data_IF_036504671311
#
_entry.id   IF_036504671311
#
_cell.length_a   1.000
_cell.length_b   1.000
_cell.length_c   1.000
_cell.angle_alpha   90.00
_cell.angle_beta   90.00
_cell.angle_gamma   90.00
#
_symmetry.space_group_name_H-M   'P 1'
#
loop_
_entity.id
_entity.type
_entity.pdbx_description
1 polymer ?
#
# COMPACT_ATOMS: atom_id res chain seq x y z
N UNK A 1 77.92 -43.47 37.71
CA UNK A 1 77.68 -42.62 37.27
C UNK A 1 75.74 -42.52 36.92
N UNK A 2 75.14 -41.32 37.74
CA UNK A 2 73.39 -41.96 38.23
C UNK A 2 72.98 -40.78 37.12
N UNK A 3 72.23 -40.81 36.44
CA UNK A 3 71.84 -39.54 35.82
C UNK A 3 70.24 -39.67 36.73
N UNK A 4 70.09 -38.61 37.73
CA UNK A 4 68.57 -38.27 38.30
C UNK A 4 67.62 -37.70 36.72
N UNK A 5 66.37 -38.71 37.11
CA UNK A 5 65.32 -38.23 35.97
C UNK A 5 64.10 -37.06 36.98
N UNK A 6 64.36 -35.87 36.34
CA UNK A 6 63.29 -35.17 37.43
C UNK A 6 61.80 -35.34 36.90
N UNK A 7 60.58 -35.87 37.45
CA UNK A 7 59.45 -35.63 37.20
C UNK A 7 58.55 -34.83 37.28
N UNK A 8 58.14 -33.90 36.45
CA UNK A 8 57.31 -32.73 37.15
C UNK A 8 55.77 -33.42 36.80
N UNK A 9 55.10 -32.47 38.22
CA UNK A 9 54.23 -33.52 38.33
C UNK A 9 52.89 -32.24 37.99
N UNK A 10 52.37 -32.10 37.05
CA UNK A 10 51.16 -31.54 36.27
C UNK A 10 49.87 -31.17 37.43
N UNK A 11 49.58 -30.76 38.22
CA UNK A 11 48.53 -30.60 39.04
C UNK A 11 47.35 -29.50 38.13
N UNK A 12 46.42 -30.94 37.63
CA UNK A 12 45.51 -30.00 37.08
C UNK A 12 44.26 -29.69 37.64
N UNK A 13 43.68 -28.68 38.41
CA UNK A 13 42.71 -27.74 39.25
C UNK A 13 41.38 -28.22 38.57
N UNK A 14 40.17 -28.91 38.65
CA UNK A 14 39.54 -29.02 38.04
C UNK A 14 38.24 -28.12 38.99
N UNK A 15 37.69 -26.78 38.83
CA UNK A 15 37.26 -26.03 39.32
C UNK A 15 35.73 -26.69 38.93
N UNK A 16 34.78 -27.11 39.78
CA UNK A 16 33.28 -27.26 39.64
C UNK A 16 32.76 -26.32 39.64
N UNK A 17 31.81 -25.22 39.26
CA UNK A 17 30.67 -24.35 39.16
C UNK A 17 29.39 -25.18 39.58
N UNK A 18 29.03 -25.52 40.61
CA UNK A 18 27.77 -25.73 40.97
C UNK A 18 26.72 -24.53 40.28
N UNK A 19 26.33 -25.26 39.89
CA UNK A 19 25.17 -24.22 38.72
C UNK A 19 23.72 -24.58 39.58
N UNK A 20 23.12 -23.40 40.80
CA UNK A 20 22.23 -23.60 41.55
C UNK A 20 20.89 -23.35 40.35
N UNK A 21 20.04 -24.17 39.93
CA UNK A 21 19.08 -24.17 39.27
C UNK A 21 17.94 -23.82 40.53
N UNK A 22 17.48 -22.38 40.48
CA UNK A 22 16.30 -21.84 41.05
C UNK A 22 15.49 -21.67 39.75
N UNK A 23 13.95 -22.61 40.07
CA UNK A 23 13.35 -22.97 39.75
C UNK A 23 11.91 -21.25 40.06
N UNK A 24 11.95 -20.83 39.10
CA UNK A 24 10.83 -19.45 39.78
C UNK A 24 10.24 -19.59 38.27
N UNK A 25 8.99 -20.39 38.46
CA UNK A 25 7.63 -20.10 37.83
C UNK A 25 6.89 -18.96 38.44
N UNK A 26 7.44 -17.86 37.49
CA UNK A 26 6.36 -16.60 37.51
C UNK A 26 5.67 -16.77 35.83
N UNK A 27 4.30 -17.24 36.47
CA UNK A 27 3.46 -17.16 35.09
C UNK A 27 3.08 -15.67 34.91
N UNK A 28 4.02 -14.85 33.75
CA UNK A 28 3.91 -13.78 33.18
C UNK A 28 4.16 -14.85 31.60
N UNK A 29 2.83 -14.69 30.89
CA UNK A 29 3.87 -14.64 29.48
C UNK A 29 4.29 -13.74 28.66
N UNK A 30 5.60 -13.12 29.00
CA UNK A 30 5.83 -12.15 28.49
C UNK A 30 6.31 -12.48 26.33
N UNK A 31 5.02 -12.26 25.79
CA UNK A 31 5.80 -12.64 24.44
C UNK A 31 6.84 -11.57 24.11
N UNK A 32 8.30 -11.96 24.53
CA UNK A 32 8.50 -10.88 23.44
C UNK A 32 8.57 -10.62 22.18
N UNK A 33 7.53 -9.64 21.77
CA UNK A 33 7.56 -8.77 20.82
C UNK A 33 9.01 -8.78 19.76
N UNK A 34 9.26 -9.22 19.14
CA UNK A 34 9.97 -8.48 18.23
C UNK A 34 10.03 -7.40 17.71
N UNK A 35 10.33 -6.48 18.35
CA UNK A 35 10.21 -5.42 17.52
C UNK A 35 10.94 -4.78 16.72
N UNK A 36 10.88 -4.30 15.26
CA UNK A 36 11.41 -4.05 14.48
C UNK A 36 12.63 -2.83 15.09
N UNK A 37 14.07 -3.55 15.00
CA UNK A 37 15.17 -2.55 15.34
C UNK A 37 15.20 -1.30 15.09
N UNK A 38 14.87 -0.83 13.93
CA UNK A 38 15.52 0.77 13.41
C UNK A 38 13.52 1.09 13.10
N UNK A 39 12.75 2.02 13.58
CA UNK A 39 11.83 3.00 12.78
C UNK A 39 12.34 3.93 12.21
N UNK A 40 11.98 4.18 10.71
CA UNK A 40 12.83 5.49 10.13
C UNK A 40 11.94 6.24 9.68
N UNK A 41 12.22 7.29 9.72
CA UNK A 41 11.84 8.64 9.56
C UNK A 41 11.28 9.25 7.89
N UNK A 42 10.00 8.29 7.60
CA UNK A 42 9.38 8.76 6.15
C UNK A 42 9.12 10.20 5.77
N UNK A 43 9.80 10.45 5.10
CA UNK A 43 9.76 12.15 3.90
C UNK A 43 9.70 11.43 2.71
N UNK A 44 8.39 11.77 2.23
CA UNK A 44 8.35 11.75 0.66
C UNK A 44 8.13 13.08 -0.28
N UNK A 45 8.74 13.15 -0.75
CA UNK A 45 8.95 14.42 -1.83
C UNK A 45 7.56 14.54 -2.51
N UNK A 46 7.18 15.32 -3.16
CA UNK A 46 5.76 15.60 -3.98
C UNK A 46 6.06 15.48 -5.21
N UNK A 47 6.04 14.86 -6.01
CA UNK A 47 6.23 14.53 -7.66
C UNK A 47 5.25 16.37 -8.18
N UNK A 48 6.28 16.89 -9.42
CA UNK A 48 5.76 17.85 -10.15
C UNK A 48 4.23 17.96 -11.06
N UNK A 49 3.07 18.85 -10.05
CA UNK A 49 1.85 18.40 -10.95
C UNK A 49 2.09 18.69 -12.43
N UNK A 50 0.99 17.73 -13.20
CA UNK A 50 1.52 17.86 -14.63
C UNK A 50 0.54 19.12 -15.41
N UNK A 51 1.16 19.38 -16.22
CA UNK A 51 0.48 21.08 -17.03
C UNK A 51 0.24 20.32 -18.66
N UNK A 52 -0.35 20.81 -19.24
CA UNK A 52 -0.69 20.24 -20.54
C UNK A 52 0.18 20.07 -21.45
N UNK A 53 0.63 18.93 -22.34
CA UNK A 53 1.28 18.50 -22.64
C UNK A 53 2.47 17.46 -22.16
N UNK A 54 2.38 17.16 -21.13
CA UNK A 54 3.32 16.55 -20.46
C UNK A 54 3.35 15.20 -20.43
N UNK A 55 4.25 14.27 -20.70
CA UNK A 55 4.48 13.17 -20.62
C UNK A 55 3.45 12.28 -20.10
N UNK A 56 2.86 10.98 -19.73
CA UNK A 56 2.23 10.05 -19.02
C UNK A 56 2.81 8.60 -19.76
N UNK A 57 3.54 8.02 -18.91
CA UNK A 57 3.47 6.41 -19.16
C UNK A 57 2.78 5.88 -19.15
N UNK A 58 2.28 4.75 -19.63
CA UNK A 58 1.26 3.69 -19.83
C UNK A 58 2.33 2.47 -19.49
N UNK A 59 2.32 1.67 -18.56
CA UNK A 59 3.01 0.61 -18.43
C UNK A 59 2.57 -0.41 -17.61
N UNK A 60 2.62 -1.96 -18.03
CA UNK A 60 2.09 -3.19 -17.16
C UNK A 60 3.00 -3.33 -16.34
N UNK A 61 3.33 -2.90 -14.94
CA UNK A 61 4.26 -3.91 -13.66
C UNK A 61 3.85 -5.22 -13.69
N UNK A 62 2.47 -5.31 -13.41
CA UNK A 62 1.92 -6.75 -12.97
C UNK A 62 0.94 -7.71 -14.24
N UNK A 63 -0.34 -8.04 -14.54
CA UNK A 63 -0.81 -8.81 -15.25
C UNK A 63 -0.82 -7.96 -16.41
N UNK A 64 -1.12 -8.81 -17.77
CA UNK A 64 -1.27 -8.03 -18.85
C UNK A 64 -2.44 -7.23 -19.34
N UNK A 65 -2.62 -6.37 -20.28
CA UNK A 65 -3.77 -5.64 -20.44
C UNK A 65 -3.77 -5.46 -21.96
N UNK A 66 -5.31 -5.97 -22.10
CA UNK A 66 -5.60 -5.78 -23.65
C UNK A 66 -5.24 -4.34 -24.33
N UNK A 67 -4.50 -4.32 -25.33
CA UNK A 67 -4.00 -2.92 -26.26
C UNK A 67 -5.15 -2.18 -25.98
N UNK A 68 -6.33 -2.75 -26.61
CA UNK A 68 -7.61 -1.95 -26.85
C UNK A 68 -7.65 -0.76 -25.90
N UNK A 69 -7.82 -1.50 -24.17
CA UNK A 69 -7.55 -0.92 -23.26
C UNK A 69 -6.82 0.37 -22.68
N UNK A 70 -5.58 -0.30 -23.22
CA UNK A 70 -4.66 0.69 -23.11
C UNK A 70 -4.64 1.78 -24.29
N UNK A 71 -5.19 1.46 -25.31
CA UNK A 71 -5.19 2.69 -25.97
C UNK A 71 -6.66 3.69 -26.23
N UNK A 72 -7.16 2.99 -25.36
CA UNK A 72 -8.90 4.13 -24.99
C UNK A 72 -8.15 4.59 -24.04
N UNK A 73 -7.35 4.29 -23.19
CA UNK A 73 -6.67 4.62 -22.06
C UNK A 73 -5.87 6.19 -22.22
N UNK A 74 -5.31 5.92 -23.86
CA UNK A 74 -4.17 7.07 -24.11
C UNK A 74 -4.96 7.76 -24.46
N UNK A 75 -6.37 7.57 -25.22
CA UNK A 75 -7.38 8.87 -25.83
C UNK A 75 -8.05 9.75 -24.76
N UNK A 76 -8.07 9.08 -23.36
CA UNK A 76 -8.92 9.49 -22.27
C UNK A 76 -7.42 10.60 -21.74
N UNK A 77 -6.26 10.20 -22.06
CA UNK A 77 -5.30 11.03 -21.26
C UNK A 77 -5.11 12.18 -22.50
N UNK A 78 -5.26 11.90 -23.91
CA UNK A 78 -5.36 13.29 -24.53
C UNK A 78 -6.23 14.17 -24.78
N UNK A 79 -7.43 13.41 -24.36
CA UNK A 79 -8.52 14.57 -23.81
C UNK A 79 -8.18 15.38 -22.61
N UNK A 80 -8.03 14.82 -21.99
CA UNK A 80 -6.71 15.51 -20.28
C UNK A 80 -6.16 16.77 -20.76
N UNK A 81 -5.54 16.69 -22.35
CA UNK A 81 -4.46 17.32 -22.34
C UNK A 81 -3.20 16.90 -22.18
N UNK A 82 -2.74 15.96 -22.11
CA UNK A 82 -1.81 15.01 -21.41
C UNK A 82 -0.90 14.15 -22.85
N UNK A 83 -0.09 13.83 -22.94
CA UNK A 83 0.67 13.38 -23.87
C UNK A 83 0.98 11.91 -23.60
N UNK A 84 0.54 10.56 -23.64
CA UNK A 84 0.44 9.48 -23.37
C UNK A 84 1.63 8.88 -24.33
N UNK A 85 2.73 8.32 -23.21
CA UNK A 85 3.74 7.18 -24.08
C UNK A 85 3.18 5.61 -23.61
N UNK A 86 3.11 4.91 -24.53
CA UNK A 86 3.11 3.48 -24.19
C UNK A 86 4.17 3.00 -24.10
N UNK A 87 4.59 2.08 -23.15
CA UNK A 87 5.76 1.19 -22.57
C UNK A 87 6.30 0.10 -23.58
N UNK A 88 7.89 0.37 -23.45
CA UNK A 88 7.67 -0.68 -25.04
C UNK A 88 7.54 -2.11 -24.67
N UNK A 89 7.22 -2.75 -23.71
CA UNK A 89 7.02 -4.08 -23.25
C UNK A 89 5.40 -3.98 -23.20
N UNK A 90 4.84 -2.96 -23.30
CA UNK A 90 3.00 -3.32 -22.92
C UNK A 90 2.77 -3.87 -24.31
N UNK A 91 1.66 -4.94 -24.20
CA UNK A 91 1.25 -5.99 -24.75
C UNK A 91 1.93 -7.47 -24.87
N UNK A 92 3.01 -7.33 -23.74
CA UNK A 92 3.52 -8.65 -23.59
C UNK A 92 2.52 -9.92 -22.71
N UNK A 93 2.68 -10.81 -23.64
CA UNK A 93 2.08 -12.09 -22.13
C UNK A 93 3.00 -13.21 -22.03
N UNK A 94 3.07 -12.97 -20.79
CA UNK A 94 3.94 -14.30 -20.31
C UNK A 94 3.05 -15.21 -19.34
N UNK A 95 3.42 -16.78 -19.72
CA UNK A 95 2.63 -17.65 -18.74
C UNK A 95 0.69 -17.12 -18.67
N UNK A 96 0.19 -16.44 -19.78
CA UNK A 96 -1.13 -16.44 -20.08
C UNK A 96 -1.43 -15.19 -19.01
N UNK A 97 -0.58 -14.75 -17.99
CA UNK A 97 -1.19 -13.87 -17.18
C UNK A 97 -0.09 -12.48 -17.04
N UNK A 98 0.91 -12.79 -17.17
CA UNK A 98 1.96 -11.19 -17.05
C UNK A 98 2.27 -10.68 -17.65
N UNK A 99 2.47 -9.44 -17.92
CA UNK A 99 2.69 -8.58 -18.83
C UNK A 99 4.47 -8.67 -19.07
N UNK A 100 4.71 -9.50 -19.93
CA UNK A 100 6.16 -9.97 -19.67
C UNK A 100 7.20 -10.81 -18.78
N UNK A 101 7.92 -10.78 -19.11
CA UNK A 101 9.05 -11.34 -18.07
C UNK A 101 9.50 -10.53 -16.84
N UNK A 102 10.07 -10.51 -15.30
CA UNK A 102 10.27 -9.67 -14.82
C UNK A 102 11.23 -8.73 -15.04
N UNK A 103 12.41 -9.11 -16.04
CA UNK A 103 13.74 -8.11 -16.65
C UNK A 103 12.26 -6.45 -17.56
N UNK A 104 11.22 -6.86 -18.65
CA UNK A 104 10.69 -6.84 -19.45
C UNK A 104 10.01 -5.54 -18.55
N UNK A 105 8.92 -5.85 -17.37
CA UNK A 105 8.28 -5.46 -16.62
C UNK A 105 9.23 -4.21 -15.85
N UNK A 106 10.52 -4.39 -15.02
CA UNK A 106 11.57 -3.70 -14.87
C UNK A 106 12.02 -2.67 -15.76
N UNK A 107 12.09 -3.43 -16.76
CA UNK A 107 12.90 -1.80 -17.77
C UNK A 107 11.85 -1.15 -18.36
N UNK A 108 10.40 -1.21 -18.61
CA UNK A 108 9.51 -0.47 -18.99
C UNK A 108 9.50 0.52 -17.46
N UNK A 109 9.33 0.20 -15.95
CA UNK A 109 10.06 0.65 -15.28
C UNK A 109 10.54 2.67 -15.23
N UNK A 110 12.46 1.32 -15.90
CA UNK A 110 13.56 2.24 -15.41
C UNK A 110 13.17 3.06 -17.27
N UNK A 111 12.70 2.72 -17.89
CA UNK A 111 12.50 4.02 -19.21
C UNK A 111 11.56 4.71 -19.02
N UNK A 112 10.77 4.55 -17.90
CA UNK A 112 9.75 5.92 -18.05
C UNK A 112 9.99 6.28 -16.81
N UNK A 113 11.28 6.23 -15.56
CA UNK A 113 11.73 6.95 -14.61
C UNK A 113 13.39 7.37 -15.35
N UNK A 114 13.84 6.83 -16.01
CA UNK A 114 14.84 7.30 -16.95
C UNK A 114 14.57 8.72 -18.31
N UNK A 115 13.34 8.99 -18.62
CA UNK A 115 13.03 10.13 -19.59
C UNK A 115 12.46 11.33 -18.91
N UNK A 116 13.05 12.56 -18.88
CA UNK A 116 13.08 13.46 -18.16
C UNK A 116 11.76 14.19 -18.37
N UNK A 117 11.43 14.04 -19.88
CA UNK A 117 10.10 14.30 -20.52
C UNK A 117 9.04 13.73 -19.91
N UNK A 118 8.94 12.53 -19.07
CA UNK A 118 7.85 11.91 -18.92
C UNK A 118 7.47 12.04 -17.23
N UNK A 119 6.37 12.59 -16.65
CA UNK A 119 6.25 13.23 -15.45
C UNK A 119 5.38 12.12 -14.47
N UNK A 120 4.49 11.47 -15.09
CA UNK A 120 3.75 10.55 -14.29
C UNK A 120 3.60 9.10 -14.91
N UNK A 121 3.49 8.27 -14.11
CA UNK A 121 3.21 6.62 -14.74
C UNK A 121 2.28 5.86 -14.36
N UNK A 122 1.39 5.68 -15.25
CA UNK A 122 0.14 4.77 -14.74
C UNK A 122 0.64 3.85 -15.01
N UNK A 123 -0.17 2.76 -14.13
CA UNK A 123 -0.29 0.95 -14.57
C UNK A 123 -1.15 1.06 -14.88
N UNK A 124 -1.36 -0.18 -16.15
CA UNK A 124 -2.49 -0.22 -16.66
C UNK A 124 -3.67 -1.57 -15.84
N UNK A 125 -2.81 -2.13 -15.05
CA UNK A 125 -3.46 -2.86 -14.36
C UNK A 125 -2.43 -3.69 -13.51
N UNK A 126 -3.40 -4.21 -12.21
CA UNK A 126 -2.94 -5.12 -11.32
C UNK A 126 -2.45 -6.53 -11.72
N UNK A 127 -3.01 -7.40 -10.49
CA UNK A 127 -3.36 -8.40 -10.70
C UNK A 127 -2.16 -9.06 -9.55
N UNK A 128 -1.06 -10.23 -10.08
CA UNK A 128 -0.18 -10.08 -9.25
C UNK A 128 1.33 -10.07 -9.63
N UNK A 129 2.94 -9.98 -9.47
CA UNK A 129 3.74 -9.96 -9.74
C UNK A 129 4.42 -8.87 -9.72
N UNK A 130 4.14 -7.30 -8.89
CA UNK A 130 5.19 -6.30 -8.52
C UNK A 130 6.05 -6.96 -7.28
N UNK A 131 5.47 -7.90 -6.79
CA UNK A 131 6.61 -8.60 -5.60
C UNK A 131 7.84 -9.02 -6.26
N UNK A 132 7.81 -9.50 -7.44
CA UNK A 132 9.10 -10.06 -8.16
C UNK A 132 10.09 -8.84 -8.87
N UNK A 133 9.63 -7.81 -8.30
CA UNK A 133 10.22 -6.38 -8.98
C UNK A 133 10.60 -6.07 -8.06
N UNK A 134 10.68 -5.92 -6.55
CA UNK A 134 10.98 -5.31 -5.48
C UNK A 134 12.90 -5.18 -5.91
N UNK A 135 13.02 -6.67 -5.77
CA UNK A 135 14.57 -6.62 -5.63
C UNK A 135 15.30 -6.46 -6.76
N UNK A 136 14.67 -6.02 -7.90
CA UNK A 136 15.36 -5.39 -8.98
C UNK A 136 15.38 -3.92 -9.19
N UNK A 137 14.71 -3.22 -8.15
CA UNK A 137 14.38 -1.85 -8.77
C UNK A 137 15.28 -1.42 -7.17
N UNK A 138 15.54 0.01 -7.06
CA UNK A 138 16.74 0.34 -6.06
C UNK A 138 15.94 1.75 -5.73
N UNK A 139 15.69 2.78 -4.16
CA UNK A 139 15.32 3.16 -3.91
C UNK A 139 15.99 4.55 -4.38
N UNK A 140 17.11 4.21 -5.03
CA UNK A 140 18.34 5.63 -5.30
C UNK A 140 17.76 5.91 -6.76
N UNK A 141 17.23 4.99 -7.37
CA UNK A 141 16.99 5.42 -9.22
C UNK A 141 15.27 5.80 -9.17
N UNK A 142 14.54 5.49 -8.16
CA UNK A 142 13.05 5.95 -7.47
C UNK A 142 13.00 7.62 -6.93
N UNK A 143 14.46 8.08 -6.16
CA UNK A 143 14.38 8.87 -5.63
C UNK A 143 15.25 10.23 -6.17
N UNK A 144 15.78 9.04 -7.32
CA UNK A 144 16.37 10.71 -8.06
C UNK A 144 15.54 11.22 -9.42
N UNK A 145 14.92 10.24 -9.73
CA UNK A 145 13.46 10.77 -10.79
C UNK A 145 12.13 10.72 -9.81
N UNK A 146 11.57 11.68 -8.86
CA UNK A 146 10.44 11.89 -8.50
C UNK A 146 9.39 11.92 -9.61
N UNK A 147 8.41 10.56 -9.99
CA UNK A 147 7.42 10.92 -10.77
C UNK A 147 6.19 10.40 -10.30
N UNK A 148 4.90 11.11 -9.98
CA UNK A 148 3.64 10.14 -10.09
C UNK A 148 3.52 8.80 -10.27
N UNK A 149 3.47 7.78 -9.60
CA UNK A 149 2.98 6.32 -9.81
C UNK A 149 2.05 6.33 -9.61
N UNK A 150 0.81 5.92 -10.43
CA UNK A 150 -0.37 5.74 -10.09
C UNK A 150 -1.04 4.34 -10.59
N UNK A 151 -1.54 3.71 -9.65
CA UNK A 151 -2.20 2.36 -9.84
C UNK A 151 -2.91 1.96 -7.96
N UNK A 152 -3.63 0.89 -7.99
CA UNK A 152 -3.63 -0.23 -6.91
C UNK A 152 -3.90 -1.02 -6.85
N UNK A 153 -4.23 -1.91 -6.32
CA UNK A 153 -4.03 -3.36 -6.00
C UNK A 153 -2.90 -4.14 -5.66
N UNK A 154 -2.12 -4.77 -6.62
CA UNK A 154 -0.76 -5.25 -6.83
C UNK A 154 0.19 -4.23 -6.89
N UNK A 155 -0.50 -2.90 -7.16
CA UNK A 155 0.59 -1.88 -7.25
C UNK A 155 0.73 -1.30 -5.76
N UNK A 156 -0.18 -1.68 -5.22
CA UNK A 156 0.14 -0.74 -3.99
C UNK A 156 1.97 -1.86 -3.02
N UNK A 157 2.14 -3.09 -3.41
CA UNK A 157 3.99 -2.99 -3.70
C UNK A 157 4.53 -1.91 -3.77
N UNK A 158 4.33 -1.58 -5.02
CA UNK A 158 5.22 -0.80 -5.96
C UNK A 158 5.06 0.94 -4.85
N UNK A 159 3.47 1.15 -4.53
CA UNK A 159 3.80 1.98 -3.34
C UNK A 159 4.42 2.30 -2.25
N UNK A 160 4.18 0.86 -1.25
CA UNK A 160 5.61 0.74 -0.62
C UNK A 160 6.90 1.20 -0.87
N UNK A 161 7.37 0.56 -1.88
CA UNK A 161 8.86 0.75 -1.96
C UNK A 161 8.83 2.25 -2.85
N UNK A 162 8.02 2.82 -3.07
CA UNK A 162 7.83 4.13 -3.38
C UNK A 162 8.25 4.96 -2.18
N UNK A 163 7.24 5.06 -1.22
CA UNK A 163 7.09 5.64 -0.22
C UNK A 163 8.76 5.73 0.73
N UNK A 164 8.94 4.20 0.66
CA UNK A 164 10.66 3.64 0.75
C UNK A 164 11.48 4.54 0.29
N UNK A 165 11.38 5.20 -0.58
CA UNK A 165 12.82 6.01 -1.94
C UNK A 165 12.47 7.42 -1.11
N UNK A 166 11.15 7.77 -0.24
CA UNK A 166 10.72 9.03 -0.21
C UNK A 166 10.40 9.58 -1.22
N UNK A 167 9.02 8.93 -1.77
CA UNK A 167 8.81 9.62 -3.43
C UNK A 167 7.10 9.18 -3.08
N UNK A 168 6.14 10.61 -3.46
CA UNK A 168 4.58 9.97 -2.96
C UNK A 168 4.33 9.61 -3.90
N UNK A 169 3.29 8.66 -4.42
CA UNK A 169 2.43 7.75 -5.32
C UNK A 169 1.80 8.35 -5.02
N UNK A 170 0.17 7.87 -6.12
CA UNK A 170 -0.81 7.60 -5.88
C UNK A 170 -2.42 6.31 -6.34
N UNK A 171 -2.23 5.75 -4.75
CA UNK A 171 -3.78 4.77 -4.74
C UNK A 171 -5.02 5.44 -5.55
N UNK A 172 -4.79 5.03 -7.05
CA UNK A 172 -6.13 5.33 -7.77
C UNK A 172 -5.90 4.93 -9.16
N UNK A 173 -7.10 5.04 -9.50
CA UNK A 173 -7.97 4.17 -10.84
C UNK A 173 -6.46 4.14 -12.04
N UNK A 174 -6.63 2.98 -12.69
CA UNK A 174 -6.08 2.04 -13.98
C UNK A 174 -6.39 2.11 -14.85
N UNK A 175 -5.75 1.54 -15.90
CA UNK A 175 -5.94 1.34 -17.22
C UNK A 175 -7.38 0.69 -17.75
N UNK A 176 -7.86 -0.26 -17.10
CA UNK A 176 -8.55 -1.06 -16.84
C UNK A 176 -10.29 -0.25 -16.50
N UNK A 177 -9.76 0.44 -15.54
CA UNK A 177 -11.22 1.76 -15.68
C UNK A 177 -11.36 2.62 -16.00
N UNK A 178 -10.07 3.39 -16.75
CA UNK A 178 -9.82 4.60 -17.44
C UNK A 178 -10.19 4.60 -19.22
N UNK A 179 -10.14 3.44 -19.49
CA UNK A 179 -10.55 2.86 -20.55
C UNK A 179 -12.43 3.04 -21.34
N UNK A 180 -12.78 2.98 -19.73
CA UNK A 180 -14.45 3.32 -19.66
C UNK A 180 -14.96 4.79 -20.29
N UNK A 181 -13.80 5.65 -20.18
CA UNK A 181 -14.12 6.96 -20.62
C UNK A 181 -13.53 7.76 -19.90
N UNK A 182 -13.15 7.73 -18.52
CA UNK A 182 -12.37 8.88 -17.62
C UNK A 182 -13.47 9.79 -17.41
N UNK A 183 -14.63 9.29 -17.14
CA UNK A 183 -15.18 10.38 -16.71
C UNK A 183 -16.06 10.36 -15.66
N UNK A 184 -16.11 9.47 -14.93
CA UNK A 184 -16.28 8.66 -13.55
C UNK A 184 -15.67 9.61 -12.31
N UNK A 185 -16.64 9.55 -11.12
CA UNK A 185 -15.77 10.39 -9.79
C UNK A 185 -14.49 10.05 -9.52
N UNK A 186 -13.99 8.84 -9.88
CA UNK A 186 -12.80 8.37 -9.45
C UNK A 186 -11.29 9.23 -10.45
N UNK A 187 -11.96 8.80 -11.43
CA UNK A 187 -11.23 9.49 -12.51
C UNK A 187 -10.99 10.67 -13.14
N UNK A 188 -12.02 11.47 -12.73
CA UNK A 188 -11.91 13.30 -12.59
C UNK A 188 -11.17 13.35 -11.08
N UNK A 189 -11.13 13.18 -10.26
CA UNK A 189 -10.64 13.35 -8.78
C UNK A 189 -9.07 13.20 -8.96
N UNK A 190 -8.40 11.82 -9.53
CA UNK A 190 -7.48 11.51 -9.72
C UNK A 190 -6.63 12.38 -10.50
N UNK A 191 -7.48 12.27 -12.17
CA UNK A 191 -6.63 14.34 -12.83
C UNK A 191 -6.67 14.85 -12.16
N UNK A 192 -7.69 16.01 -11.59
CA UNK A 192 -7.71 16.74 -10.67
C UNK A 192 -6.50 16.99 -9.37
N UNK A 193 -6.17 15.93 -8.79
CA UNK A 193 -5.09 15.79 -8.14
C UNK A 193 -3.79 15.35 -8.87
N UNK A 194 -3.84 14.91 -10.19
CA UNK A 194 -2.53 15.11 -10.90
C UNK A 194 -1.98 16.04 -11.62
N UNK A 195 -3.13 17.31 -11.68
CA UNK A 195 -2.85 19.13 -12.19
C UNK A 195 -2.96 20.03 -10.92
N UNK A 196 -2.84 19.18 -9.45
CA UNK A 196 -2.67 19.89 -8.61
C UNK A 196 -3.67 20.42 -7.65
N UNK A 197 -4.93 19.68 -7.70
CA UNK A 197 -6.13 20.09 -7.06
C UNK A 197 -6.42 18.81 -5.86
N UNK A 198 -5.51 18.72 -4.93
CA UNK A 198 -5.74 18.02 -4.14
C UNK A 198 -7.11 17.90 -3.32
N UNK A 199 -7.64 16.74 -3.58
CA UNK A 199 -8.89 16.45 -2.43
C UNK A 199 -8.97 16.86 -1.14
N UNK A 200 -10.40 16.98 -0.96
CA UNK A 200 -10.60 16.84 0.81
C UNK A 200 -11.58 16.00 0.67
N UNK A 201 -11.94 14.75 1.31
CA UNK A 201 -13.14 13.98 2.08
C UNK A 201 -13.88 14.67 3.16
N UNK A 202 -14.66 14.11 2.63
CA UNK A 202 -16.26 14.05 3.70
C UNK A 202 -17.08 13.52 3.67
N UNK A 203 -17.24 12.17 4.72
CA UNK A 203 -17.50 10.89 4.68
C UNK A 203 -18.65 10.95 5.25
N UNK A 204 -19.94 10.25 5.44
CA UNK A 204 -21.11 10.13 6.08
C UNK A 204 -20.29 9.28 7.25
N UNK A 205 -21.17 8.71 8.90
CA UNK A 205 -21.00 8.63 9.74
C UNK A 205 -21.18 6.85 9.46
N UNK A 206 -19.61 6.23 9.92
CA UNK A 206 -20.31 4.89 9.91
C UNK A 206 -20.21 4.29 11.13
N UNK A 207 -21.18 3.07 11.42
CA UNK A 207 -21.18 1.99 12.95
C UNK A 207 -20.11 1.56 13.23
N UNK A 208 -19.10 1.50 12.58
CA UNK A 208 -17.99 0.95 12.68
C UNK A 208 -16.76 1.93 13.11
N UNK A 209 -16.87 2.86 12.84
CA UNK A 209 -15.55 4.11 13.11
C UNK A 209 -15.59 4.17 14.78
N UNK A 210 -13.95 3.99 15.22
CA UNK A 210 -13.46 4.71 16.43
C UNK A 210 -13.07 6.03 16.37
N UNK A 211 -13.54 6.83 17.26
CA UNK A 211 -13.80 8.34 17.10
C UNK A 211 -11.89 8.99 17.38
N UNK A 212 -12.28 10.15 16.93
CA UNK A 212 -10.53 10.80 17.24
C UNK A 212 -9.94 11.02 16.21
N UNK A 213 -9.17 12.22 16.29
CA UNK A 213 -8.56 12.71 15.33
C UNK A 213 -6.81 12.52 15.61
N UNK A 214 -6.09 11.95 14.24
CA UNK A 214 -4.77 11.98 13.84
C UNK A 214 -4.38 12.38 12.67
N UNK A 215 -2.44 12.34 12.97
CA UNK A 215 -2.27 12.83 11.86
C UNK A 215 -0.70 11.79 11.76
N UNK A 216 -0.28 11.64 10.14
CA UNK A 216 0.65 10.54 9.85
C UNK A 216 0.79 10.53 8.78
N UNK A 217 1.91 9.60 7.94
CA UNK A 217 2.28 9.43 6.77
C UNK A 217 0.87 8.09 6.29
N UNK A 218 0.44 8.47 5.24
CA UNK A 218 0.19 7.77 4.76
C UNK A 218 0.21 6.62 3.64
N UNK A 219 0.02 5.09 4.54
CA UNK A 219 0.76 3.95 3.83
C UNK A 219 -0.38 2.47 3.84
N UNK A 220 0.14 1.67 3.12
CA UNK A 220 -0.92 0.55 2.95
C UNK A 220 -1.29 0.33 1.55
N UNK A 221 -2.55 0.29 1.78
CA UNK A 221 -2.94 -0.51 0.10
C UNK A 221 -4.33 -1.89 0.13
N UNK A 222 -3.70 -2.82 -0.90
CA UNK A 222 -4.46 -3.96 -0.76
C UNK A 222 -3.60 -4.80 0.35
N UNK A 223 -4.26 -5.29 1.36
CA UNK A 223 -3.83 -6.00 2.53
C UNK A 223 -2.76 -7.43 2.00
N UNK A 224 -3.61 -7.78 1.20
CA UNK A 224 -2.55 -8.99 0.97
C UNK A 224 -1.25 -9.16 0.23
N UNK A 225 -0.97 -8.08 -0.66
CA UNK A 225 -0.33 -7.40 -1.28
C UNK A 225 0.59 -6.23 -0.44
N UNK A 226 0.17 -5.69 0.43
CA UNK A 226 1.39 -5.01 1.36
C UNK A 226 2.11 -5.39 2.35
N UNK A 227 1.02 -6.50 2.88
CA UNK A 227 1.51 -7.44 4.34
C UNK A 227 2.97 -8.12 3.75
N UNK A 228 3.38 -8.51 2.31
CA UNK A 228 4.43 -9.37 2.21
C UNK A 228 5.50 -8.74 2.28
N UNK A 229 5.45 -7.36 1.96
CA UNK A 229 6.77 -6.40 1.97
C UNK A 229 7.48 -6.32 3.47
N UNK A 230 6.74 -6.78 4.32
CA UNK A 230 7.42 -6.59 5.49
C UNK A 230 8.89 -7.03 5.96
N UNK A 231 9.49 -6.66 6.15
CA UNK A 231 11.15 -6.55 6.59
C UNK A 231 11.81 -6.78 4.53
N UNK A 232 11.58 -6.42 3.96
CA UNK A 232 11.69 -5.97 2.39
C UNK A 232 12.11 -4.28 2.34
N UNK A 233 12.89 -4.18 1.30
CA UNK A 233 12.91 -2.42 0.82
C UNK A 233 11.76 -1.78 0.96
N UNK A 234 10.42 -2.06 -0.19
CA UNK A 234 9.51 -1.66 0.19
C UNK A 234 8.20 -1.83 1.65
N UNK A 235 8.79 -1.96 2.89
CA UNK A 235 8.59 -2.05 3.53
C UNK A 235 7.82 -0.53 4.72
N UNK A 236 7.24 0.05 3.94
CA UNK A 236 7.15 1.40 4.64
C UNK A 236 6.34 1.28 5.97
N UNK A 237 5.77 0.08 6.73
CA UNK A 237 5.60 -0.08 7.93
C UNK A 237 6.54 0.14 8.88
N UNK A 238 8.02 0.25 8.38
CA UNK A 238 8.89 0.97 9.59
C UNK A 238 8.67 2.71 10.06
N UNK A 239 8.18 3.25 9.39
CA UNK A 239 7.62 4.84 9.65
C UNK A 239 7.29 4.43 10.79
N UNK A 240 7.56 5.96 11.61
CA UNK A 240 6.75 6.61 12.54
C UNK A 240 5.48 7.33 12.09
N UNK A 241 4.58 7.14 13.11
CA UNK A 241 3.26 8.15 13.39
C UNK A 241 2.73 7.85 11.56
N UNK A 242 2.37 6.46 11.04
CA UNK A 242 1.28 6.24 10.20
C UNK A 242 0.02 6.51 10.30
N UNK A 243 -0.37 6.51 9.62
CA UNK A 243 -1.68 6.08 8.77
C UNK A 243 -1.65 5.18 7.95
N UNK A 244 -2.80 4.31 8.48
CA UNK A 244 -2.52 2.67 7.92
C UNK A 244 -3.94 2.54 7.01
N UNK A 245 -3.89 2.71 5.78
CA UNK A 245 -5.13 2.35 4.58
C UNK A 245 -5.25 1.49 4.18
N UNK A 246 -6.00 0.36 3.97
CA UNK A 246 -6.34 -1.19 4.31
C UNK A 246 -7.58 -1.46 3.16
N UNK A 247 -7.59 -2.00 2.46
CA UNK A 247 -8.60 -2.62 1.19
C UNK A 247 -8.37 -3.88 1.13
N UNK A 248 -9.48 -4.87 0.33
CA UNK A 248 -9.32 -6.24 -0.06
C UNK A 248 -10.75 -6.37 -1.04
N UNK A 249 -9.76 -7.28 -2.07
CA UNK A 249 -10.56 -8.18 -2.82
C UNK A 249 -10.94 -9.40 -2.84
N UNK A 250 -12.48 -10.03 -2.96
CA UNK A 250 -12.67 -11.53 -2.97
C UNK A 250 -11.71 -12.57 -2.27
N UNK A 251 -11.20 -12.32 -0.81
CA UNK A 251 -10.54 -12.87 0.37
C UNK A 251 -11.58 -13.45 0.96
N UNK A 252 -10.85 -14.60 2.47
CA UNK A 252 -11.50 -14.76 3.24
C UNK A 252 -11.56 -14.14 4.40
N UNK A 253 -12.61 -14.03 5.49
CA UNK A 253 -11.92 -12.92 6.55
C UNK A 253 -10.79 -13.58 7.31
N UNK A 254 -10.91 -15.11 7.56
CA UNK A 254 -9.82 -15.29 8.28
C UNK A 254 -8.46 -15.33 7.44
N UNK A 255 -8.55 -15.14 6.56
CA UNK A 255 -7.09 -14.62 5.62
C UNK A 255 -6.34 -12.66 6.15
N UNK A 256 -7.85 -12.38 6.05
CA UNK A 256 -8.04 -10.49 6.68
C UNK A 256 -7.33 -10.99 8.15
N UNK A 257 -8.11 -11.36 8.42
CA UNK A 257 -7.44 -11.72 10.27
C UNK A 257 -5.92 -11.42 10.63
N UNK A 258 -5.35 -13.03 9.62
CA UNK A 258 -4.10 -13.24 9.68
C UNK A 258 -3.36 -12.16 9.64
N UNK A 259 -3.43 -11.40 8.01
CA UNK A 259 -2.70 -10.48 7.78
C UNK A 259 -3.08 -9.54 8.85
N UNK A 260 -3.99 -9.18 9.13
CA UNK A 260 -3.75 -7.93 10.55
C UNK A 260 -3.08 -8.17 12.10
N UNK A 261 -3.04 -9.96 11.75
CA UNK A 261 -2.27 -10.71 13.19
C UNK A 261 -0.51 -10.60 12.46
N UNK A 262 -0.49 -10.53 11.51
CA UNK A 262 0.87 -10.60 10.94
C UNK A 262 1.45 -9.06 11.59
N UNK A 263 0.48 -7.88 11.19
CA UNK A 263 0.75 -6.64 11.06
C UNK A 263 1.01 -6.20 12.60
N UNK A 264 0.02 -6.94 13.71
CA UNK A 264 0.15 -6.57 15.30
C UNK A 264 1.31 -7.45 15.70
N UNK A 265 1.64 -8.32 15.28
CA UNK A 265 2.68 -9.26 15.51
C UNK A 265 4.23 -8.66 15.50
N UNK A 266 3.78 -7.75 14.19
CA UNK A 266 5.40 -7.04 14.09
C UNK A 266 5.21 -5.16 14.60
N UNK A 267 4.09 -4.89 15.44
CA UNK A 267 4.59 -3.66 15.98
C UNK A 267 3.55 -2.88 14.98
N UNK A 268 3.05 -3.24 14.08
CA UNK A 268 2.83 -2.11 13.11
C UNK A 268 1.83 -1.15 13.64
N UNK A 269 0.61 -2.01 14.66
CA UNK A 269 -0.45 -1.10 14.59
C UNK A 269 0.16 -0.30 15.88
N UNK A 270 1.03 -0.35 16.59
CA UNK A 270 1.50 0.21 17.69
C UNK A 270 1.99 1.77 17.24
N UNK A 271 2.61 1.21 16.05
CA UNK A 271 3.29 2.82 15.08
C UNK A 271 1.91 3.27 14.57
N UNK A 272 1.18 2.91 14.38
CA UNK A 272 -0.33 4.04 13.70
C UNK A 272 -0.93 4.50 14.53
N UNK A 273 -0.74 5.74 14.28
CA UNK A 273 -2.05 7.39 15.08
C UNK A 273 -3.19 6.87 14.30
N UNK A 274 -3.56 6.20 13.17
CA UNK A 274 -5.32 5.96 12.96
C UNK A 274 -4.89 5.20 11.95
N UNK A 275 -6.00 4.87 11.59
CA UNK A 275 -6.71 3.57 10.59
C UNK A 275 -7.50 4.30 9.52
N UNK A 276 -7.45 3.94 8.11
CA UNK A 276 -8.41 4.14 7.06
C UNK A 276 -8.49 2.43 6.60
N UNK A 277 -10.26 2.71 6.91
CA UNK A 277 -10.72 1.15 5.92
C UNK A 277 -11.39 1.49 5.06
N UNK A 278 -10.92 0.75 3.83
CA UNK A 278 -11.37 1.17 2.57
C UNK A 278 -12.98 -0.47 2.41
N UNK A 279 -12.73 0.04 1.19
CA UNK A 279 -13.57 -1.28 0.83
C UNK A 279 -13.48 -2.68 0.55
N UNK A 280 -14.06 -4.09 1.19
CA UNK A 280 -13.77 -5.19 1.15
C UNK A 280 -14.79 -5.96 0.47
N UNK A 281 -14.47 -5.90 -0.72
CA UNK A 281 -15.34 -6.07 -1.93
C UNK A 281 -15.46 -7.86 -2.06
N UNK A 282 -16.74 -7.86 -1.93
CA UNK A 282 -16.88 -9.82 -2.28
C UNK A 282 -16.03 -10.66 -1.33
N UNK A 283 -15.51 -9.98 -0.27
CA UNK A 283 -14.52 -10.85 1.50
C UNK A 283 -15.69 -11.55 2.12
N UNK A 284 -15.42 -12.47 2.22
CA UNK A 284 -15.58 -14.18 2.64
C UNK A 284 -16.91 -13.81 3.74
N UNK A 285 -17.63 -13.69 4.88
CA UNK A 285 -18.22 -13.74 6.15
C UNK A 285 -18.39 -15.08 7.10
N UNK A 286 -16.99 -15.92 6.66
CA UNK A 286 -17.11 -17.50 7.45
C UNK A 286 -16.93 -16.99 9.36
N UNK A 287 -17.02 -15.83 9.57
CA UNK A 287 -17.10 -15.83 11.08
C UNK A 287 -18.28 -15.52 11.34
N UNK A 288 -18.59 -14.97 12.89
CA UNK A 288 -19.32 -14.80 14.08
C UNK A 288 -19.73 -13.31 13.52
N UNK A 289 -18.64 -12.69 12.78
CA UNK A 289 -18.98 -11.08 12.67
C UNK A 289 -19.72 -10.85 11.21
N UNK A 290 -20.30 -9.82 11.30
CA UNK A 290 -21.74 -9.22 10.62
C UNK A 290 -21.28 -9.02 9.23
N UNK A 291 -19.64 -8.42 9.38
CA UNK A 291 -18.56 -7.65 8.35
C UNK A 291 -16.98 -7.89 8.55
N UNK A 292 -16.39 -7.23 7.61
CA UNK A 292 -14.71 -7.82 7.84
C UNK A 292 -14.74 -6.08 8.93
N UNK A 293 -15.54 -4.90 8.36
CA UNK A 293 -14.49 -3.65 9.39
C UNK A 293 -15.55 -3.93 10.53
N UNK A 294 -16.59 -5.40 10.90
CA UNK A 294 -16.91 -5.21 12.47
C UNK A 294 -15.94 -6.69 13.46
N UNK A 295 -15.56 -7.40 12.33
CA UNK A 295 -13.92 -7.61 13.08
C UNK A 295 -12.52 -7.03 13.62
N UNK A 296 -12.35 -6.03 12.46
CA UNK A 296 -11.85 -5.11 12.39
C UNK A 296 -12.07 -4.19 13.59
N UNK A 297 -13.24 -4.05 13.67
CA UNK A 297 -13.17 -3.00 14.84
C UNK A 297 -12.55 -3.78 16.28
N UNK A 298 -13.17 -5.05 16.55
CA UNK A 298 -13.47 -5.17 17.85
C UNK A 298 -11.51 -5.64 17.69
N UNK A 299 -10.85 -6.20 16.45
CA UNK A 299 -9.59 -5.98 16.64
C UNK A 299 -8.94 -4.72 17.76
N UNK A 300 -9.25 -3.36 16.81
CA UNK A 300 -8.70 -1.84 16.75
C UNK A 300 -8.94 -1.28 17.89
N UNK A 301 -10.30 -1.79 18.62
CA UNK A 301 -11.13 -0.62 19.94
C UNK A 301 -10.43 -0.34 20.71
N UNK A 302 -8.85 -1.21 21.44
CA UNK A 302 -8.09 -1.24 22.35
C UNK A 302 -6.73 -0.56 22.74
N UNK A 303 -6.66 -0.17 20.47
CA UNK A 303 -5.38 0.57 20.59
C UNK A 303 -5.88 2.21 20.91
N UNK A 304 -7.12 2.82 21.04
CA UNK A 304 -7.30 4.06 21.80
C UNK A 304 -7.04 4.84 20.00
N UNK A 305 -7.10 4.36 18.81
CA UNK A 305 -6.75 5.43 17.61
C UNK A 305 -7.61 5.61 16.84
N UNK A 306 -8.08 6.71 16.32
CA UNK A 306 -9.04 6.93 15.34
C UNK A 306 -8.93 5.73 14.36
N UNK A 307 -10.34 5.12 13.78
CA UNK A 307 -10.68 4.17 12.74
C UNK A 307 -11.65 5.01 11.82
N UNK A 308 -11.25 5.40 10.69
CA UNK A 308 -12.52 5.70 9.66
C UNK A 308 -12.81 4.15 8.95
N UNK A 309 -14.14 4.27 9.02
CA UNK A 309 -14.53 2.63 8.01
C UNK A 309 -15.41 3.25 6.79
N UNK A 310 -15.15 2.77 5.42
CA UNK A 310 -15.97 2.82 4.86
C UNK A 310 -15.65 4.10 3.38
N UNK A 311 -14.31 3.99 3.78
CA UNK A 311 -13.63 5.28 2.90
C UNK A 311 -13.20 4.47 1.61
N UNK A 312 -14.34 5.51 0.09
CA UNK A 312 -14.87 4.76 -0.88
C UNK A 312 -13.15 4.70 -1.67
N UNK A 313 -12.49 3.64 -1.30
CA UNK A 313 -11.33 2.99 -2.41
C UNK A 313 -10.40 1.95 -2.02
N UNK A 314 -10.58 1.58 -3.17
CA UNK A 314 -10.15 -0.17 -3.03
C UNK A 314 -11.11 -0.59 -4.39
N UNK A 315 -11.61 -1.96 -4.20
CA UNK A 315 -12.31 -2.42 -5.67
C UNK A 315 -13.71 -2.18 -6.02
N UNK A 316 -13.99 -1.88 -5.03
CA UNK A 316 -15.51 -1.52 -5.33
C UNK A 316 -16.15 -0.64 -6.67
N UNK A 317 -17.11 -0.12 -6.70
CA UNK A 317 -17.63 0.98 -7.84
C UNK A 317 -16.52 2.34 -8.15
N UNK A 318 -16.67 2.72 -6.90
CA UNK A 318 -15.87 3.83 -6.68
C UNK A 318 -14.69 3.81 -6.21
N UNK A 319 -13.42 4.34 -6.46
CA UNK A 319 -12.18 4.04 -6.12
C UNK A 319 -11.39 5.64 -6.17
N UNK A 320 -11.34 6.43 -5.01
CA UNK A 320 -11.33 7.42 -4.89
C UNK A 320 -8.95 7.49 -4.36
N UNK A 321 -8.75 8.62 -5.10
CA UNK A 321 -7.21 8.47 -4.76
C UNK A 321 -6.87 9.30 -4.00
N UNK A 322 -6.23 8.35 -3.12
CA UNK A 322 -5.55 8.51 -1.98
C UNK A 322 -3.62 8.63 -2.54
N UNK A 323 -3.22 9.71 -2.00
CA UNK A 323 -1.87 10.40 -2.09
C UNK A 323 -0.97 9.45 -0.84
N UNK A 324 0.02 8.20 -1.26
CA UNK A 324 0.80 7.27 -0.59
C UNK A 324 1.84 8.28 -0.11
N UNK A 325 2.36 8.02 0.87
CA UNK A 325 3.23 8.13 1.38
C UNK A 325 2.89 9.94 1.82
N UNK A 326 2.07 11.12 1.31
CA UNK A 326 1.72 12.50 2.33
C UNK A 326 1.05 12.02 3.80
N UNK A 327 1.52 13.12 4.27
CA UNK A 327 1.13 13.46 5.34
C UNK A 327 -0.82 13.44 5.55
N UNK A 328 -0.91 13.30 6.31
CA UNK A 328 -2.53 13.20 6.17
C UNK A 328 -3.04 13.23 7.50
N UNK A 329 -4.33 14.13 7.63
CA UNK A 329 -4.85 13.77 8.83
C UNK A 329 -6.56 13.45 9.03
N UNK A 330 -6.79 12.05 9.48
CA UNK A 330 -8.58 12.20 9.90
C UNK A 330 -8.88 12.61 11.24
N UNK A 331 -9.75 12.95 10.86
CA UNK A 331 -10.93 13.52 11.98
C UNK A 331 -12.02 12.84 12.42
N UNK A 332 -12.53 11.63 12.77
CA UNK A 332 -13.72 10.64 12.69
C UNK A 332 -14.32 11.22 13.92
N UNK A 333 -15.78 11.51 13.38
CA UNK A 333 -16.33 12.21 14.30
C UNK A 333 -17.63 11.30 14.59
N UNK A 334 -18.57 11.12 15.42
CA UNK A 334 -20.22 10.59 15.57
C UNK A 334 -20.82 11.19 14.36
N UNK A 335 -20.61 11.91 14.12
CA UNK A 335 -21.76 12.40 12.88
C UNK A 335 -20.83 12.40 11.16
N UNK A 336 -19.70 11.86 11.03
CA UNK A 336 -19.04 11.84 10.39
C UNK A 336 -17.66 11.64 9.85
N UNK A 337 -16.89 11.60 8.88
CA UNK A 337 -15.38 11.87 9.39
C UNK A 337 -14.69 12.49 8.33
N UNK A 338 -13.70 13.01 8.26
CA UNK A 338 -12.83 14.25 7.22
C UNK A 338 -11.25 13.36 6.94
N UNK A 339 -10.84 13.58 5.98
CA UNK A 339 -9.45 13.02 5.53
C UNK A 339 -9.28 14.42 4.69
N UNK A 340 -7.69 14.48 5.10
CA UNK A 340 -7.18 15.50 4.29
C UNK A 340 -5.94 15.57 4.37
N UNK A 341 -4.98 15.73 3.25
CA UNK A 341 -3.95 15.49 2.74
C UNK A 341 -3.38 17.08 3.66
N UNK A 342 -1.84 17.03 3.97
CA UNK A 342 -0.87 17.97 4.93
C UNK A 342 0.25 18.35 3.57
N UNK A 343 -0.33 18.42 2.23
CA UNK A 343 1.19 18.49 1.59
C UNK A 343 1.41 19.96 1.48
N UNK A 344 2.93 20.11 1.58
CA UNK A 344 3.34 21.45 1.72
C UNK A 344 3.30 22.84 0.27
N UNK A 345 3.27 23.43 0.17
CA UNK A 345 3.40 24.71 -1.00
C UNK A 345 1.82 24.10 -1.65
N UNK A 346 1.07 23.34 -1.43
CA UNK A 346 -0.84 23.29 -2.33
C UNK A 346 -1.33 24.36 -1.74
N UNK A 347 -1.41 25.23 -2.47
CA UNK A 347 -2.83 26.22 -1.80
C UNK A 347 -4.14 25.34 -2.35
N UNK A 348 -4.78 24.60 -0.62
CA UNK A 348 -5.88 24.16 -0.84
C UNK A 348 -6.66 24.65 -1.46
N UNK A 349 -7.25 24.40 -3.00
CA UNK A 349 -8.32 24.47 -3.36
C UNK A 349 -9.29 23.30 -2.61
N UNK A 350 -10.38 23.51 -1.82
CA UNK A 350 -10.96 22.83 -1.68
C UNK A 350 -12.10 21.76 -2.28
N UNK A 351 -11.71 21.34 -2.98
CA UNK A 351 -12.93 20.62 -3.66
C UNK A 351 -13.61 19.58 -3.21
N UNK A 352 -14.29 20.11 -1.97
CA UNK A 352 -15.26 19.03 -1.12
C UNK A 352 -16.06 18.48 -1.77
N UNK A 353 -15.25 17.14 -2.53
CA UNK A 353 -16.05 16.17 -2.83
C UNK A 353 -17.23 15.23 -1.44
N UNK A 354 -18.84 16.02 -1.76
CA UNK A 354 -19.28 15.33 -0.53
C UNK A 354 -19.85 14.31 -1.46
N UNK A 355 -19.33 12.41 -1.25
CA UNK A 355 -19.78 11.71 -1.53
C UNK A 355 -20.73 11.05 -0.53
N UNK A 356 -21.81 10.78 -0.99
CA UNK A 356 -23.05 10.26 -1.12
C UNK A 356 -22.68 8.89 -0.59
N UNK A 357 -22.21 7.77 -0.24
CA UNK A 357 -21.94 6.22 -0.20
C UNK A 357 -23.30 5.77 -1.18
N UNK A 358 -22.58 5.36 -2.17
CA UNK A 358 -24.12 4.48 -2.78
C UNK A 358 -24.40 3.70 -1.97
N UNK A 359 -26.03 4.11 -1.60
CA UNK A 359 -26.65 2.72 -1.15
C UNK A 359 -26.88 1.12 -1.31
N UNK A 360 -26.64 0.54 -0.45
CA UNK A 360 -25.85 -1.13 -0.58
C UNK A 360 -25.99 -1.65 -2.09
N UNK A 361 -25.05 -1.90 -2.66
CA UNK A 361 -25.13 -2.34 -3.76
C UNK A 361 -25.91 -3.91 -3.95
N UNK A 362 -26.66 -4.16 -4.46
CA UNK A 362 -27.43 -4.82 -4.92
C UNK A 362 -26.66 -5.45 -6.02
N UNK A 363 -26.73 -7.11 -5.31
CA UNK A 363 -25.71 -8.08 -5.74
C UNK A 363 -25.47 -8.19 -7.52
N UNK A 364 -24.78 -7.88 -7.73
CA UNK A 364 -24.61 -7.33 -9.76
C UNK A 364 -23.17 -8.61 -9.68
N UNK A 365 -23.30 -9.94 -9.64
CA UNK A 365 -22.68 -11.29 -10.57
C UNK A 365 -21.77 -10.52 -11.58
N UNK A 366 -20.78 -10.15 -11.29
CA UNK A 366 -19.35 -10.16 -12.83
C UNK A 366 -18.94 -11.37 -12.71
N UNK A 367 -19.57 -12.63 -12.81
CA UNK A 367 -19.07 -13.42 -13.22
C UNK A 367 -17.63 -13.28 -14.39
N UNK A 368 -16.30 -13.49 -13.85
CA UNK A 368 -15.26 -13.43 -14.39
C UNK A 368 -14.92 -14.23 -15.50
N UNK A 369 -15.39 -14.08 -16.39
CA UNK A 369 -15.61 -15.68 -17.83
C UNK A 369 -13.76 -15.91 -18.28
N UNK A 370 -13.73 -17.03 -17.44
CA UNK A 370 -12.42 -17.40 -17.59
C UNK A 370 -11.99 -18.98 -16.94
N UNK A 371 -13.20 -19.76 -17.45
CA UNK A 371 -12.76 -21.00 -17.30
C UNK A 371 -12.01 -21.59 -18.29
N UNK A 372 -10.74 -21.51 -18.81
CA UNK A 372 -9.55 -22.44 -19.52
C UNK A 372 -10.35 -23.63 -19.03
N UNK A 373 -10.09 -24.46 -19.77
CA UNK A 373 -10.48 -25.88 -19.84
C UNK A 373 -8.70 -26.43 -20.41
#
# INVERSE_FOLDING_TARGET
MMKKTFMTTTTVVISIMSVALLSSCSDEDDYDVVKPEQTVDLKCQKPDYLKPGDKVALISPSYFTPMENVEKTAEVLRNWGLEPVIGPNVGKVVDGRYAGTVSERVSDIRWALDDPSIKAIICNRGGYGTIQLIDQLTLAELKGSPKWLVGFSDISTLHGLFTCAGVMSIHGTMSSFLAKGGTDASSTLMRDLLIGYVPRYELPAHKQNIVGKASGILVGGNICTFVPNLGSQADATRGKDLILFIEEVEESMHNIDRQMRILQMNGVLDRCKGIILGEFTDCGTEFTYESVEAMLHEMLKDYHIPVLCGFPGGHGDVNLPLVMGANVTIDVRNDGATLQFNIEGDQQTVNTASITAPATPAKTRMRLAGKIE
#
